data_IF_978053368470
#
_entry.id   IF_978053368470
#
_cell.length_a   1.000
_cell.length_b   1.000
_cell.length_c   1.000
_cell.angle_alpha   90.00
_cell.angle_beta   90.00
_cell.angle_gamma   90.00
#
_symmetry.space_group_name_H-M   'P 1'
#
loop_
_entity.id
_entity.type
_entity.pdbx_description
1 polymer ?
#
# COMPACT_ATOMS: atom_id res chain seq x y z
N UNK A 1 32.71 68.05 25.16
CA UNK A 1 31.74 67.60 25.45
C UNK A 1 31.61 65.89 25.79
N UNK A 2 30.29 66.27 26.86
CA UNK A 2 29.98 64.92 27.94
C UNK A 2 30.12 63.84 27.23
N UNK A 3 29.75 62.37 28.23
CA UNK A 3 29.24 61.73 27.67
C UNK A 3 30.36 60.18 27.00
N UNK A 4 29.96 59.23 27.53
CA UNK A 4 29.67 58.28 29.13
C UNK A 4 30.56 57.22 29.33
N UNK A 5 30.89 56.58 30.49
CA UNK A 5 31.43 55.46 31.20
C UNK A 5 31.04 54.03 30.13
N UNK A 6 32.26 53.25 30.19
CA UNK A 6 32.34 52.13 30.69
C UNK A 6 31.66 50.68 30.81
N UNK A 7 32.39 49.37 30.24
CA UNK A 7 31.82 48.18 30.52
C UNK A 7 32.77 47.23 30.05
N UNK A 8 33.36 46.74 30.81
CA UNK A 8 34.50 45.34 30.69
C UNK A 8 33.53 44.42 30.57
N UNK A 9 33.61 43.25 29.94
CA UNK A 9 32.99 41.98 29.95
C UNK A 9 33.31 41.01 29.20
N UNK A 10 34.67 39.93 29.66
CA UNK A 10 35.04 38.65 28.93
C UNK A 10 33.89 37.72 29.35
N UNK A 11 33.98 36.63 28.21
CA UNK A 11 33.25 35.63 28.35
C UNK A 11 33.39 34.77 27.13
N UNK A 12 34.08 33.64 26.73
CA UNK A 12 34.73 32.40 27.37
C UNK A 12 33.29 31.72 27.13
N UNK A 13 33.08 30.80 26.21
CA UNK A 13 31.66 29.74 25.89
C UNK A 13 30.68 30.02 25.29
N UNK A 14 29.99 29.66 24.56
CA UNK A 14 29.84 27.97 24.26
C UNK A 14 29.67 27.80 22.84
N UNK A 15 30.48 26.61 22.02
CA UNK A 15 30.37 26.01 20.89
C UNK A 15 28.79 25.24 20.91
N UNK A 16 28.02 25.97 20.13
CA UNK A 16 26.67 25.40 20.36
C UNK A 16 26.68 24.27 19.27
N UNK A 17 27.26 23.22 19.39
CA UNK A 17 26.62 22.20 18.24
C UNK A 17 25.05 22.23 18.07
N UNK A 18 24.88 22.90 16.97
CA UNK A 18 23.52 22.51 16.34
C UNK A 18 23.62 20.75 15.97
N UNK A 19 22.87 20.44 17.07
CA UNK A 19 22.44 18.97 17.09
C UNK A 19 21.14 19.00 16.48
N UNK A 20 21.38 19.31 15.19
CA UNK A 20 20.32 19.21 13.97
C UNK A 20 19.21 18.18 14.72
N UNK A 21 18.27 18.01 14.76
CA UNK A 21 17.50 16.78 14.76
C UNK A 21 16.82 16.55 13.21
N UNK A 22 17.86 15.44 12.54
CA UNK A 22 17.53 14.83 11.77
C UNK A 22 16.18 14.22 11.94
N UNK A 23 15.30 14.70 11.81
CA UNK A 23 13.97 14.06 11.89
C UNK A 23 14.11 12.88 11.18
N UNK A 24 14.15 11.63 12.39
CA UNK A 24 13.99 10.25 11.25
C UNK A 24 12.92 9.83 10.72
N UNK A 25 12.85 10.25 9.18
CA UNK A 25 11.84 10.28 8.44
C UNK A 25 11.35 8.92 8.69
N UNK A 26 10.27 8.40 9.13
CA UNK A 26 10.36 6.73 9.13
C UNK A 26 10.94 6.18 7.91
N UNK A 27 11.46 5.05 8.86
CA UNK A 27 11.86 4.37 7.62
C UNK A 27 11.50 3.47 7.51
N UNK A 28 11.21 3.47 6.07
CA UNK A 28 9.87 2.75 4.94
C UNK A 28 10.47 1.38 4.93
N UNK A 29 10.08 0.55 5.86
CA UNK A 29 10.44 -0.82 5.57
C UNK A 29 10.11 -1.31 4.11
N UNK A 30 11.34 -1.88 3.39
CA UNK A 30 11.19 -2.34 2.61
C UNK A 30 10.22 -3.16 2.09
N UNK A 31 9.19 -3.22 1.22
CA UNK A 31 8.48 -4.23 0.89
C UNK A 31 9.25 -5.31 -0.33
N UNK A 32 9.43 -6.78 -0.04
CA UNK A 32 10.31 -7.13 -0.92
C UNK A 32 9.41 -8.53 -1.27
N UNK A 33 8.91 -8.88 -2.80
CA UNK A 33 9.21 -7.72 -3.83
C UNK A 33 8.44 -6.90 -3.73
N UNK A 34 8.36 -5.78 -3.63
CA UNK A 34 7.54 -4.60 -4.24
C UNK A 34 6.23 -4.98 -5.06
N UNK A 35 6.43 -5.70 -6.79
CA UNK A 35 5.60 -6.16 -7.20
C UNK A 35 5.42 -7.75 -7.53
N UNK A 36 4.17 -8.36 -7.15
CA UNK A 36 4.19 -9.55 -7.67
C UNK A 36 3.13 -10.11 -8.67
N UNK A 37 2.67 -10.83 -9.46
CA UNK A 37 1.52 -11.29 -10.21
C UNK A 37 1.11 -12.47 -9.63
N UNK A 38 0.09 -13.13 -9.79
CA UNK A 38 -0.90 -13.70 -9.27
C UNK A 38 -1.73 -14.02 -10.37
N UNK A 39 -2.40 -15.48 -10.49
CA UNK A 39 -3.35 -15.94 -11.03
C UNK A 39 -4.83 -16.04 -10.04
N UNK A 40 -5.56 -15.08 -10.86
CA UNK A 40 -7.06 -15.33 -10.00
C UNK A 40 -8.03 -15.88 -10.49
N UNK A 41 -9.14 -16.45 -9.81
CA UNK A 41 -10.16 -16.84 -10.52
C UNK A 41 -11.54 -16.56 -10.12
N UNK A 42 -12.38 -15.67 -10.67
CA UNK A 42 -13.19 -15.00 -9.93
C UNK A 42 -14.80 -15.68 -10.36
N UNK A 43 -14.63 -17.09 -10.77
CA UNK A 43 -15.80 -18.23 -11.55
C UNK A 43 -16.46 -16.88 -12.48
N UNK A 44 -17.89 -16.41 -12.84
CA UNK A 44 -18.96 -16.12 -13.52
C UNK A 44 -18.14 -15.06 -14.39
N UNK A 45 -17.24 -14.05 -13.31
CA UNK A 45 -16.57 -12.76 -14.11
C UNK A 45 -15.05 -13.10 -14.76
N UNK A 46 -15.10 -14.35 -14.97
CA UNK A 46 -13.47 -14.47 -15.37
C UNK A 46 -12.48 -15.06 -14.68
N UNK A 47 -11.34 -15.04 -15.46
CA UNK A 47 -10.38 -15.46 -14.45
C UNK A 47 -8.72 -15.10 -15.24
N UNK A 48 -7.83 -14.77 -14.68
CA UNK A 48 -6.84 -14.45 -15.17
C UNK A 48 -5.43 -13.61 -14.82
N UNK A 49 -4.69 -13.06 -14.92
CA UNK A 49 -3.74 -12.34 -14.72
C UNK A 49 -3.80 -10.91 -13.50
N UNK A 50 -3.68 -11.25 -12.20
CA UNK A 50 -3.08 -10.03 -11.34
C UNK A 50 -2.13 -9.17 -11.02
N UNK A 51 -1.42 -8.22 -11.31
CA UNK A 51 -0.59 -7.10 -10.79
C UNK A 51 -1.13 -6.94 -9.29
N UNK A 52 -0.14 -7.65 -8.31
CA UNK A 52 -0.06 -6.74 -7.13
C UNK A 52 1.21 -6.12 -6.92
N UNK A 53 0.78 -4.54 -6.39
CA UNK A 53 2.03 -3.54 -5.88
C UNK A 53 1.82 -3.48 -4.57
N UNK A 54 2.75 -3.88 -3.48
CA UNK A 54 3.00 -3.52 -2.02
C UNK A 54 3.81 -2.50 -1.86
N UNK A 55 3.36 -1.24 -0.74
CA UNK A 55 3.98 -0.24 -0.36
C UNK A 55 3.55 -0.25 1.21
N UNK A 56 5.11 0.04 2.01
CA UNK A 56 4.71 0.50 3.49
C UNK A 56 5.38 1.70 3.73
N UNK A 57 4.81 2.75 4.53
CA UNK A 57 5.40 3.94 5.07
C UNK A 57 5.65 3.93 6.60
N UNK A 58 6.05 2.26 7.33
CA UNK A 58 6.43 2.24 8.69
C UNK A 58 5.34 1.94 9.65
N UNK A 59 4.12 2.38 8.94
CA UNK A 59 2.90 2.36 9.84
C UNK A 59 1.65 1.55 9.39
N UNK A 60 1.21 1.51 8.00
CA UNK A 60 0.75 1.33 7.36
C UNK A 60 1.10 0.44 5.94
N UNK A 61 0.64 -0.53 5.70
CA UNK A 61 0.48 -1.09 3.82
C UNK A 61 -0.21 -0.79 3.27
N UNK A 62 0.20 -0.52 2.10
CA UNK A 62 -0.73 -0.67 1.30
C UNK A 62 -0.79 -1.55 0.12
N UNK A 63 -1.73 -2.27 -0.92
CA UNK A 63 -1.34 -2.91 -1.92
C UNK A 63 -2.40 -2.21 -3.28
N UNK A 64 -1.69 -2.17 -4.03
CA UNK A 64 -2.51 -1.83 -5.51
C UNK A 64 -2.69 -3.33 -6.22
N UNK A 65 -3.76 -2.86 -7.13
CA UNK A 65 -4.10 -4.45 -7.58
C UNK A 65 -4.85 -3.97 -9.07
N UNK A 66 -3.75 -4.04 -10.21
CA UNK A 66 -4.41 -4.34 -11.61
C UNK A 66 -4.47 -5.80 -11.92
N UNK A 67 -6.27 -5.81 -12.46
CA UNK A 67 -6.71 -7.09 -13.30
C UNK A 67 -6.98 -7.20 -14.68
N UNK A 68 -6.39 -8.03 -15.09
CA UNK A 68 -6.89 -8.40 -16.98
C UNK A 68 -8.28 -8.85 -16.96
N UNK A 69 -8.31 -9.90 -15.56
CA UNK A 69 -9.09 -10.79 -15.36
C UNK A 69 -10.70 -10.35 -15.67
N UNK A 70 -10.74 -9.54 -15.08
CA UNK A 70 -12.10 -8.60 -15.30
C UNK A 70 -12.17 -7.56 -16.07
N UNK A 71 -12.96 -7.09 -17.26
CA UNK A 71 -13.34 -6.18 -17.56
C UNK A 71 -14.43 -5.46 -17.29
N UNK A 72 -15.04 -4.13 -17.16
CA UNK A 72 -15.87 -3.66 -16.40
C UNK A 72 -16.90 -3.22 -17.98
N UNK A 73 -17.78 -4.18 -18.14
CA UNK A 73 -18.95 -3.65 -19.52
C UNK A 73 -19.61 -2.41 -19.03
N UNK A 74 -19.48 -1.31 -18.08
CA UNK A 74 -20.07 -0.21 -18.22
C UNK A 74 -18.69 0.75 -18.00
N UNK A 75 -19.11 1.87 -17.95
CA UNK A 75 -18.63 2.93 -17.26
C UNK A 75 -18.56 2.97 -15.55
N UNK A 76 -17.24 2.69 -14.81
CA UNK A 76 -16.97 2.70 -13.77
C UNK A 76 -16.44 4.05 -13.18
N UNK A 77 -16.96 4.86 -12.55
CA UNK A 77 -16.77 5.74 -11.97
C UNK A 77 -15.03 5.90 -10.72
N UNK A 78 -14.78 6.28 -10.89
CA UNK A 78 -13.61 6.91 -9.83
C UNK A 78 -14.07 6.84 -8.73
N UNK A 79 -13.41 6.03 -7.41
CA UNK A 79 -13.61 5.54 -6.12
C UNK A 79 -15.24 4.79 -6.45
N UNK A 80 -15.56 4.18 -7.07
CA UNK A 80 -16.67 3.50 -7.20
C UNK A 80 -16.31 1.81 -6.85
N UNK A 81 -15.51 1.38 -6.76
CA UNK A 81 -14.91 -0.12 -6.80
C UNK A 81 -14.95 -0.14 -5.18
N UNK A 82 -15.05 -0.92 -4.58
CA UNK A 82 -14.89 -1.96 -2.95
C UNK A 82 -14.06 -2.76 -3.29
N UNK A 83 -13.20 -2.78 -3.20
CA UNK A 83 -12.63 -4.42 -3.14
C UNK A 83 -11.72 -4.76 -1.78
N UNK A 84 -11.53 -5.98 -1.74
CA UNK A 84 -10.87 -6.97 0.23
C UNK A 84 -10.31 -7.59 -0.41
N UNK A 85 -8.81 -7.96 -0.46
CA UNK A 85 -7.77 -8.51 -0.84
C UNK A 85 -7.42 -9.24 0.64
N UNK A 86 -7.65 -10.93 0.72
CA UNK A 86 -7.00 -11.28 1.95
C UNK A 86 -5.81 -12.25 1.77
N UNK A 87 -4.50 -11.63 2.46
CA UNK A 87 -3.91 -12.43 2.69
C UNK A 87 -3.58 -13.18 3.86
N UNK A 88 -2.87 -14.55 3.31
CA UNK A 88 -2.40 -15.50 4.63
C UNK A 88 -1.12 -14.56 5.09
N UNK A 89 -1.17 -14.30 6.48
CA UNK A 89 0.11 -14.11 7.38
C UNK A 89 0.75 -15.16 7.56
N UNK A 90 2.16 -15.63 7.51
CA UNK A 90 2.92 -16.24 8.21
C UNK A 90 2.80 -17.82 7.78
N UNK A 91 1.64 -18.05 6.89
CA UNK A 91 1.68 -19.03 6.24
C UNK A 91 -0.15 -19.99 7.77
N UNK A 92 0.13 -19.24 8.87
CA UNK A 92 -1.12 -19.50 9.20
C UNK A 92 -2.16 -18.72 9.97
N UNK A 93 -2.28 -17.61 9.71
CA UNK A 93 -3.21 -16.43 10.06
C UNK A 93 -3.51 -15.60 8.48
N UNK A 94 -4.66 -14.64 8.77
CA UNK A 94 -4.89 -14.24 7.59
C UNK A 94 -4.91 -12.74 8.50
N UNK A 95 -4.87 -11.72 7.16
CA UNK A 95 -4.80 -10.31 7.29
C UNK A 95 -5.68 -9.72 5.77
N UNK A 96 -6.69 -8.93 6.06
CA UNK A 96 -7.67 -7.88 5.11
C UNK A 96 -6.80 -6.71 4.63
N UNK A 97 -7.00 -6.16 3.58
CA UNK A 97 -6.33 -5.20 2.92
C UNK A 97 -7.95 -4.67 2.15
N UNK A 98 -8.65 -3.52 2.36
CA UNK A 98 -9.31 -3.17 1.75
C UNK A 98 -9.46 -1.55 1.30
N UNK A 99 -10.23 -1.31 0.61
CA UNK A 99 -9.88 0.22 -0.30
C UNK A 99 -11.22 0.41 -0.70
N UNK A 100 -11.49 1.47 -1.09
CA UNK A 100 -12.52 2.23 -1.95
C UNK A 100 -12.75 3.14 -3.18
N UNK A 101 -10.90 2.81 -3.56
CA UNK A 101 -9.59 3.86 -4.31
C UNK A 101 -10.18 3.10 -5.99
N UNK A 102 -10.08 3.51 -7.19
CA UNK A 102 -10.00 2.71 -8.38
C UNK A 102 -10.10 4.38 -9.25
N UNK A 103 -8.95 4.39 -10.16
CA UNK A 103 -9.38 5.22 -11.42
C UNK A 103 -10.24 5.31 -12.03
N UNK A 104 -11.34 6.09 -12.88
CA UNK A 104 -12.17 6.22 -13.43
C UNK A 104 -11.95 4.91 -15.13
N UNK A 105 -12.25 4.07 -14.53
CA UNK A 105 -12.22 2.18 -15.79
C UNK A 105 -13.33 3.08 -16.53
N UNK A 106 -13.25 3.08 -18.02
CA UNK A 106 -14.17 3.04 -19.06
C UNK A 106 -14.39 1.82 -19.44
N UNK A 107 -15.48 2.22 -20.54
CA UNK A 107 -16.26 0.75 -20.27
C UNK A 107 -15.06 -0.59 -21.46
N UNK A 108 -15.06 -1.66 -21.50
CA UNK A 108 -14.19 -2.41 -21.99
C UNK A 108 -12.87 -2.68 -21.32
N UNK A 109 -12.41 -1.67 -20.54
CA UNK A 109 -11.28 -1.82 -19.61
C UNK A 109 -10.95 -2.29 -18.64
N UNK A 110 -9.79 -2.45 -18.22
CA UNK A 110 -9.15 -4.02 -17.19
C UNK A 110 -10.04 -3.10 -15.94
N UNK A 111 -10.23 -3.61 -15.22
CA UNK A 111 -9.97 -3.57 -13.14
C UNK A 111 -9.20 -3.02 -12.85
N UNK A 112 -8.91 -1.81 -12.44
CA UNK A 112 -7.76 -1.56 -11.40
C UNK A 112 -8.55 -0.78 -10.05
N UNK A 113 -8.00 -1.38 -8.97
CA UNK A 113 -8.37 -0.74 -7.52
C UNK A 113 -7.46 -0.95 -6.72
N UNK A 114 -7.43 0.54 -5.61
CA UNK A 114 -6.23 0.45 -4.63
C UNK A 114 -6.36 2.07 -4.66
N UNK A 115 -5.24 2.31 -3.79
CA UNK A 115 -4.43 1.52 -2.93
C UNK A 115 -5.32 1.29 -2.18
N UNK A 116 -5.51 -0.61 -1.69
CA UNK A 116 -6.14 -0.92 -0.15
C UNK A 116 -5.03 -0.84 0.70
N UNK A 117 -5.53 -0.77 1.87
CA UNK A 117 -5.15 -0.06 3.50
C UNK A 117 -5.20 -1.67 4.02
N UNK A 118 -3.85 -1.69 4.79
CA UNK A 118 -3.90 -2.68 5.86
C UNK A 118 -2.59 -2.46 6.55
N UNK A 119 -2.84 -3.73 7.75
CA UNK A 119 -1.84 -3.52 9.19
C UNK A 119 -1.26 -4.55 8.87
N UNK A 120 0.17 -4.57 9.04
CA UNK A 120 1.31 -5.62 8.87
C UNK A 120 2.21 -4.92 9.81
N UNK A 121 2.76 -6.16 10.62
CA UNK A 121 4.30 -6.14 11.37
C UNK A 121 5.15 -6.21 10.57
N UNK A 122 6.45 -6.00 10.69
CA UNK A 122 8.12 -6.44 10.18
C UNK A 122 8.38 -7.37 10.53
N UNK A 123 8.47 -7.91 9.29
CA UNK A 123 8.92 -9.61 8.98
C UNK A 123 7.58 -10.57 8.56
N UNK A 124 6.39 -9.83 8.66
CA UNK A 124 5.34 -10.49 7.78
C UNK A 124 5.90 -10.85 6.67
N UNK A 125 5.21 -12.42 6.54
CA UNK A 125 5.29 -12.37 4.79
C UNK A 125 3.64 -12.66 4.99
N UNK A 126 3.42 -11.88 3.35
CA UNK A 126 1.61 -12.29 2.90
C UNK A 126 1.31 -13.01 1.61
N UNK A 127 0.80 -14.03 1.71
CA UNK A 127 0.55 -14.89 0.77
C UNK A 127 -1.09 -14.39 0.30
N UNK A 128 -1.27 -13.63 -1.28
CA UNK A 128 -2.64 -13.65 -1.67
C UNK A 128 -3.43 -14.45 -1.50
N UNK A 129 -4.30 -15.00 -0.93
CA UNK A 129 -5.68 -15.90 -0.96
C UNK A 129 -7.16 -15.50 -1.63
N UNK A 130 -7.50 -14.54 -1.40
CA UNK A 130 -8.53 -13.99 -2.23
C UNK A 130 -9.04 -12.46 -2.06
N UNK A 131 -9.57 -12.25 -3.24
CA UNK A 131 -9.83 -10.43 -3.78
C UNK A 131 -11.42 -10.70 -3.74
N UNK A 132 -11.90 -10.13 -3.15
CA UNK A 132 -13.80 -9.26 -3.27
C UNK A 132 -13.73 -8.15 -3.88
N UNK A 133 -14.44 -7.97 -4.96
CA UNK A 133 -14.32 -6.60 -5.88
C UNK A 133 -15.83 -6.79 -5.39
N UNK A 134 -16.25 -5.44 -5.07
CA UNK A 134 -17.91 -4.86 -5.18
C UNK A 134 -17.90 -3.67 -6.28
N UNK A 135 -18.63 -3.60 -7.30
CA UNK A 135 -18.81 -2.77 -8.13
C UNK A 135 -20.33 -2.60 -8.20
N UNK A 136 -20.92 -1.39 -7.85
CA UNK A 136 -22.56 -1.06 -7.87
C UNK A 136 -23.25 -1.98 -7.49
N UNK A 137 -23.14 -2.93 -6.18
CA UNK A 137 -23.75 -3.46 -5.35
C UNK A 137 -23.41 -4.81 -5.70
N UNK A 138 -22.54 -5.07 -6.67
CA UNK A 138 -22.91 -6.76 -7.22
C UNK A 138 -20.96 -6.94 -6.82
N UNK A 139 -21.14 -8.35 -6.57
CA UNK A 139 -20.17 -8.90 -5.45
C UNK A 139 -19.02 -9.88 -6.63
N UNK A 140 -18.22 -9.70 -6.96
CA UNK A 140 -16.74 -10.51 -7.26
C UNK A 140 -16.36 -11.67 -6.70
N UNK A 141 -16.58 -12.41 -6.33
CA UNK A 141 -15.29 -13.40 -5.16
C UNK A 141 -14.19 -13.88 -5.93
N UNK A 142 -12.66 -13.49 -6.30
CA UNK A 142 -11.79 -14.04 -6.54
C UNK A 142 -11.15 -14.70 -6.01
N UNK A 143 -10.88 -16.31 -5.94
CA UNK A 143 -9.73 -17.44 -5.35
C UNK A 143 -8.66 -16.91 -6.03
N UNK A 144 -7.29 -16.81 -5.17
CA UNK A 144 -6.00 -16.93 -5.94
C UNK A 144 -5.87 -18.87 -6.22
N UNK A 145 -5.39 -18.78 -8.06
CA UNK A 145 -5.49 -19.92 -8.74
C UNK A 145 -3.73 -20.26 -8.42
N UNK A 146 -2.73 -19.19 -8.20
CA UNK A 146 -1.45 -19.60 -8.68
C UNK A 146 -0.78 -18.98 -7.33
N UNK A 147 0.30 -19.19 -6.80
CA UNK A 147 1.09 -18.91 -6.37
C UNK A 147 1.70 -17.04 -6.96
N UNK A 148 1.74 -16.26 -5.59
CA UNK A 148 2.52 -15.45 -6.26
C UNK A 148 3.99 -14.74 -6.59
N UNK A 149 4.14 -14.74 -7.82
CA UNK A 149 5.65 -14.64 -8.36
C UNK A 149 6.15 -13.53 -8.91
N UNK A 150 6.98 -12.91 -8.20
CA UNK A 150 8.33 -13.36 -6.90
C UNK A 150 7.14 -13.39 -5.93
N UNK A 151 7.78 -14.60 -5.49
CA UNK A 151 7.18 -14.08 -3.53
C UNK A 151 6.11 -14.25 -3.37
N UNK A 152 5.96 -14.31 -1.50
CA UNK A 152 5.21 -13.81 -0.62
C UNK A 152 5.60 -12.48 -0.41
N UNK A 153 4.63 -11.23 -0.07
CA UNK A 153 4.98 -10.05 -0.13
C UNK A 153 6.20 -10.05 1.78
N UNK A 154 7.20 -9.54 1.96
CA UNK A 154 7.70 -9.41 3.09
C UNK A 154 8.16 -8.58 3.60
N UNK A 155 7.23 -7.76 4.25
CA UNK A 155 6.97 -6.40 4.95
C UNK A 155 8.05 -6.24 6.14
#
# INVERSE_FOLDING_TARGET
>A
MKHGKLGIGAALGVGVALAGTLAMAPAAVAVTPTTATITFDCGLYGSGTATLTASQNGTAATISLSTSAITAPIDVGANSVSSKLTLTKNGSGTTVFSGNSNPAIPSGSAVSTGPLTGTVAAGDSLTAKSLQVVVFGVTATCNATSAQSPGPFVF
#
